data_IF_684738462783
#
_entry.id   IF_684738462783
#
_cell.length_a   1.000
_cell.length_b   1.000
_cell.length_c   1.000
_cell.angle_alpha   90.00
_cell.angle_beta   90.00
_cell.angle_gamma   90.00
#
_symmetry.space_group_name_H-M   'P 1'
#
loop_
_entity.id
_entity.type
_entity.pdbx_description
1 polymer ?
#
# COMPACT_ATOMS: atom_id res chain seq x y z
N UNK A 1 7.37 7.29 -5.78
CA UNK A 1 6.18 7.15 -4.39
C UNK A 1 4.80 7.27 -5.00
N UNK A 2 3.96 6.64 -4.26
CA UNK A 2 2.46 6.77 -5.09
C UNK A 2 1.68 6.55 -3.89
N UNK A 3 0.44 6.90 -4.00
CA UNK A 3 -0.86 6.64 -2.73
C UNK A 3 -0.07 6.82 -2.00
N UNK A 4 0.32 8.57 -1.24
CA UNK A 4 0.39 9.18 -0.22
C UNK A 4 -1.04 9.71 0.43
N UNK A 5 -1.16 9.73 1.65
CA UNK A 5 -1.45 9.96 2.53
C UNK A 5 -1.39 10.17 4.20
N UNK A 6 -1.76 10.72 4.94
CA UNK A 6 -1.81 10.31 6.13
C UNK A 6 -2.12 8.94 7.12
N UNK A 7 -1.51 8.73 8.01
CA UNK A 7 -2.11 8.01 9.01
C UNK A 7 -1.33 7.91 10.27
N UNK A 8 -2.04 8.04 11.24
CA UNK A 8 -1.96 9.00 12.85
C UNK A 8 -1.28 10.01 12.21
N UNK A 9 -1.79 10.90 11.74
CA UNK A 9 -1.08 12.13 11.50
C UNK A 9 0.79 12.57 10.77
N UNK A 10 1.01 10.96 10.72
CA UNK A 10 2.42 10.84 9.96
C UNK A 10 2.07 10.10 8.47
N UNK A 11 3.11 10.56 7.75
CA UNK A 11 2.95 10.32 6.16
C UNK A 11 3.14 8.98 6.04
N UNK A 12 2.38 8.19 5.47
CA UNK A 12 2.04 7.07 4.51
C UNK A 12 2.31 7.26 3.16
N UNK A 13 3.15 6.07 2.56
CA UNK A 13 3.04 6.27 1.09
C UNK A 13 3.74 4.53 0.58
N UNK A 14 2.92 4.31 -0.78
CA UNK A 14 3.91 3.55 -1.71
C UNK A 14 5.31 3.53 -2.63
N UNK A 15 5.70 2.69 -2.64
CA UNK A 15 6.87 3.62 -3.52
C UNK A 15 7.43 1.96 -4.37
N UNK A 16 8.01 2.31 -5.76
CA UNK A 16 8.90 1.06 -6.41
C UNK A 16 9.80 1.54 -6.20
N UNK A 17 10.14 -0.02 -5.58
CA UNK A 17 12.14 -0.51 -5.35
C UNK A 17 12.67 -1.27 -6.72
N UNK A 18 13.44 -0.76 -7.94
CA UNK A 18 13.60 -1.43 -8.68
C UNK A 18 12.53 -2.20 -9.35
N UNK A 19 12.40 -3.51 -9.21
CA UNK A 19 11.43 -4.58 -9.83
C UNK A 19 10.50 -5.14 -8.68
N UNK A 20 9.85 -4.38 -7.70
CA UNK A 20 9.49 -4.72 -6.80
C UNK A 20 8.50 -3.10 -6.10
N UNK A 21 7.77 -3.34 -4.72
CA UNK A 21 7.23 -2.25 -4.20
C UNK A 21 7.38 -2.52 -2.64
N UNK A 22 7.38 -1.81 -2.26
CA UNK A 22 7.32 -1.28 -0.69
C UNK A 22 6.71 -0.12 0.16
N UNK A 23 6.82 -0.01 0.99
CA UNK A 23 5.94 1.16 1.80
C UNK A 23 6.58 1.76 2.70
N UNK A 24 6.32 2.75 3.20
CA UNK A 24 7.09 3.85 4.14
C UNK A 24 6.32 4.64 4.61
N UNK A 25 6.32 4.34 6.18
CA UNK A 25 5.77 5.12 7.54
C UNK A 25 6.39 5.97 8.33
N UNK A 26 6.09 7.15 8.26
CA UNK A 26 7.21 8.36 9.19
C UNK A 26 8.52 8.07 8.83
N UNK A 27 9.11 7.77 7.48
CA UNK A 27 9.99 7.94 7.06
C UNK A 27 11.03 7.02 7.45
N UNK A 28 10.33 5.15 7.38
CA UNK A 28 10.65 4.08 7.80
C UNK A 28 10.09 3.45 6.95
N UNK A 29 10.81 2.92 6.18
CA UNK A 29 10.78 1.31 5.31
C UNK A 29 10.09 0.09 6.18
N UNK A 30 8.95 -0.41 5.58
CA UNK A 30 8.27 -1.18 5.89
C UNK A 30 8.79 -2.74 5.84
N UNK A 31 8.97 -3.59 6.38
CA UNK A 31 9.33 -4.90 6.26
C UNK A 31 8.94 -5.77 4.84
N UNK A 32 8.16 -5.88 4.44
CA UNK A 32 7.20 -6.45 3.06
C UNK A 32 7.60 -5.51 1.84
N UNK A 33 7.76 -6.39 0.84
CA UNK A 33 8.16 -5.94 0.06
C UNK A 33 7.00 -6.70 -1.40
N UNK A 34 6.70 -6.35 -2.41
CA UNK A 34 5.91 -7.03 -3.64
C UNK A 34 6.04 -6.76 -4.71
N UNK A 35 5.90 -8.29 -5.39
CA UNK A 35 6.43 -8.06 -6.98
C UNK A 35 5.50 -7.00 -7.63
N UNK A 36 3.95 -6.68 -7.45
CA UNK A 36 3.26 -5.87 -7.93
C UNK A 36 2.02 -5.40 -6.96
N UNK A 37 1.82 -3.75 -6.97
CA UNK A 37 0.90 -4.07 -6.43
C UNK A 37 -0.41 -3.16 -7.01
N UNK A 38 -2.22 -3.55 -7.22
CA UNK A 38 -2.66 -2.92 -7.80
C UNK A 38 -2.91 -1.43 -7.96
N UNK A 39 -2.23 -0.92 -8.93
CA UNK A 39 -2.66 1.03 -8.35
C UNK A 39 -2.65 1.37 -9.94
N UNK A 40 -3.94 2.20 -9.85
CA UNK A 40 -3.77 3.06 -10.89
C UNK A 40 -5.90 3.17 -11.26
N UNK A 41 -6.04 4.00 -12.84
CA UNK A 41 -7.62 4.40 -12.64
C UNK A 41 -8.04 3.50 -13.87
N UNK A 42 -8.21 2.01 -13.28
CA UNK A 42 -9.24 1.25 -14.45
C UNK A 42 -10.72 1.11 -13.85
N UNK A 43 -11.35 1.38 -15.27
CA UNK A 43 -12.79 1.72 -14.92
C UNK A 43 -13.39 0.09 -14.80
N UNK A 44 -14.15 0.25 -14.14
CA UNK A 44 -14.92 -1.06 -13.72
C UNK A 44 -15.33 -2.13 -12.97
N UNK A 45 -14.00 -1.46 -12.06
CA UNK A 45 -13.93 -2.87 -10.82
C UNK A 45 -13.62 -1.68 -9.51
N UNK A 46 -13.98 -0.66 -9.15
CA UNK A 46 -13.75 0.36 -7.93
C UNK A 46 -12.97 -0.51 -6.58
N UNK A 47 -13.07 -1.40 -6.39
CA UNK A 47 -12.60 -2.51 -5.56
C UNK A 47 -11.29 -2.84 -5.44
N UNK A 48 -11.01 -3.26 -6.72
CA UNK A 48 -9.59 -4.05 -6.95
C UNK A 48 -8.51 -3.43 -7.43
N UNK A 49 -8.79 -1.86 -8.05
CA UNK A 49 -8.13 -1.15 -8.52
C UNK A 49 -7.82 -0.08 -7.96
N UNK A 50 -7.98 0.43 -6.32
CA UNK A 50 -7.96 0.99 -5.79
C UNK A 50 -7.41 1.08 -4.31
N UNK A 51 -6.05 1.21 -3.91
CA UNK A 51 -5.70 1.97 -2.49
C UNK A 51 -6.86 2.43 -2.35
N UNK A 52 -7.31 1.87 -0.94
CA UNK A 52 -8.02 2.25 0.30
C UNK A 52 -7.71 2.40 1.38
N UNK A 53 -7.84 4.17 1.21
CA UNK A 53 -7.02 5.16 3.24
C UNK A 53 -8.37 4.82 4.02
N UNK A 54 -7.57 5.02 5.62
CA UNK A 54 -7.99 4.98 6.21
C UNK A 54 -7.23 5.52 7.18
N UNK A 55 -7.57 6.51 8.81
CA UNK A 55 -7.07 7.45 9.16
C UNK A 55 -5.82 6.19 10.09
N UNK A 56 -5.85 4.67 10.03
CA UNK A 56 -4.98 3.67 10.69
C UNK A 56 -4.00 3.42 9.84
N UNK A 57 -4.14 3.15 8.67
CA UNK A 57 -4.06 2.58 7.72
C UNK A 57 -4.25 2.91 6.66
N UNK A 58 -4.21 1.56 5.27
CA UNK A 58 -4.65 1.03 4.00
C UNK A 58 -4.86 -0.43 3.99
N UNK A 59 -5.68 -0.53 2.65
CA UNK A 59 -6.08 -1.48 2.38
C UNK A 59 -5.70 -1.49 0.94
N UNK A 60 -5.32 -2.52 0.06
CA UNK A 60 -4.48 -2.66 -1.49
C UNK A 60 -4.48 -4.21 -1.63
N UNK A 61 -4.55 -4.37 -2.94
CA UNK A 61 -4.09 -5.77 -3.88
C UNK A 61 -2.61 -5.18 -3.67
N UNK A 62 -1.99 -6.38 -3.66
CA UNK A 62 -0.17 -6.69 -3.72
C UNK A 62 0.02 -8.37 -3.87
N UNK A 63 0.96 -8.69 -5.11
CA UNK A 63 1.64 -9.72 -5.37
C UNK A 63 2.64 -10.08 -4.94
N UNK A 64 2.84 -11.18 -4.24
CA UNK A 64 4.21 -11.31 -3.59
C UNK A 64 4.14 -12.71 -4.09
N UNK A 65 5.54 -13.06 -4.84
CA UNK A 65 5.77 -14.44 -4.98
C UNK A 65 4.69 -15.20 -6.06
N UNK A 66 3.85 -14.54 -6.93
CA UNK A 66 3.19 -14.94 -8.03
C UNK A 66 1.57 -14.47 -7.27
N UNK A 67 1.46 -14.70 -6.01
CA UNK A 67 -0.14 -14.92 -5.22
C UNK A 67 -0.27 -13.49 -5.27
N UNK A 68 -1.60 -13.23 -5.33
CA UNK A 68 -2.33 -11.89 -5.03
C UNK A 68 -2.80 -12.01 -3.82
N UNK A 69 -2.96 -11.29 -2.73
CA UNK A 69 -3.19 -10.84 -1.42
C UNK A 69 -4.15 -10.13 -1.58
N UNK A 70 -5.01 -9.44 -0.78
CA UNK A 70 -5.54 -8.33 -0.11
C UNK A 70 -4.80 -8.03 1.34
N UNK A 71 -3.96 -7.08 1.05
CA UNK A 71 -3.17 -6.40 2.37
C UNK A 71 -3.69 -5.41 2.38
N UNK A 72 -3.96 -5.71 4.20
CA UNK A 72 -3.99 -4.77 5.18
C UNK A 72 -3.15 -4.43 6.36
N UNK A 73 -2.93 -2.79 6.07
CA UNK A 73 -1.94 -2.00 7.10
C UNK A 73 -2.64 -1.45 7.94
N UNK A 74 -2.00 -1.59 9.05
CA UNK A 74 -2.57 -1.07 10.00
C UNK A 74 -1.77 -0.22 11.11
N UNK A 75 -1.73 0.84 11.64
CA UNK A 75 -0.49 1.72 12.52
C UNK A 75 -1.32 1.20 14.13
N UNK A 76 0.05 -0.28 14.53
CA UNK A 76 -0.71 -0.39 16.03
C UNK A 76 -1.40 1.17 17.13
N UNK A 77 -1.87 0.36 17.90
CA UNK A 77 -3.02 0.94 18.82
C UNK A 77 -1.87 1.18 20.34
N UNK A 78 -0.94 2.17 20.05
CA UNK A 78 -0.22 3.35 21.07
C UNK A 78 -1.23 4.27 21.43
#
# INVERSE_FOLDING_TARGET
>A
IFDWHLVKDKPFFLMRQDQSFGMVHDGQTLPFSYDDIIHGNMCCDAFRYQVEHSPVGSLFYARKEGVWFLVYVQADEN
#
